data_IF_138761028589
#
_entry.id   IF_138761028589
#
_cell.length_a   1.000
_cell.length_b   1.000
_cell.length_c   1.000
_cell.angle_alpha   90.00
_cell.angle_beta   90.00
_cell.angle_gamma   90.00
#
_symmetry.space_group_name_H-M   'P 1'
#
loop_
_entity.id
_entity.type
_entity.pdbx_description
1 polymer ?
#
# COMPACT_ATOMS: atom_id res chain seq x y z
N UNK A 1 -21.97 -35.05 -45.02
CA UNK A 1 -22.18 -33.68 -44.31
C UNK A 1 -21.61 -34.28 -42.90
N UNK A 2 -20.38 -33.73 -42.59
CA UNK A 2 -19.64 -33.72 -41.46
C UNK A 2 -20.16 -33.04 -40.32
N UNK A 3 -21.11 -33.37 -39.42
CA UNK A 3 -22.01 -33.01 -38.46
C UNK A 3 -20.48 -32.28 -37.30
N UNK A 4 -19.97 -31.63 -37.31
CA UNK A 4 -19.35 -30.88 -36.02
C UNK A 4 -20.53 -30.69 -35.37
N UNK A 5 -20.18 -30.85 -33.93
CA UNK A 5 -20.92 -30.75 -32.63
C UNK A 5 -20.03 -29.58 -31.86
N UNK A 6 -20.46 -28.49 -31.52
CA UNK A 6 -20.02 -27.13 -30.51
C UNK A 6 -19.71 -28.00 -29.54
N UNK A 7 -18.72 -27.99 -28.61
CA UNK A 7 -18.46 -28.25 -27.33
C UNK A 7 -18.93 -27.40 -26.23
N UNK A 8 -19.40 -27.34 -25.03
CA UNK A 8 -20.30 -26.54 -24.40
C UNK A 8 -19.05 -25.56 -23.75
N UNK A 9 -19.81 -24.83 -22.87
CA UNK A 9 -19.20 -23.51 -22.41
C UNK A 9 -18.05 -24.22 -21.76
N UNK A 10 -17.71 -24.41 -21.49
CA UNK A 10 -16.79 -24.93 -19.98
C UNK A 10 -16.24 -26.03 -20.68
N UNK A 11 -15.81 -26.11 -21.96
CA UNK A 11 -14.91 -27.40 -22.77
C UNK A 11 -14.75 -27.10 -23.98
N UNK A 12 -13.36 -27.77 -23.87
CA UNK A 12 -12.53 -27.33 -25.38
C UNK A 12 -11.89 -28.24 -25.90
N UNK A 13 -12.51 -28.06 -27.59
CA UNK A 13 -12.17 -29.19 -27.95
C UNK A 13 -10.61 -29.60 -28.19
N UNK A 14 -10.37 -31.47 -27.94
CA UNK A 14 -8.64 -31.62 -28.04
C UNK A 14 -7.99 -31.27 -29.16
N UNK A 15 -6.69 -31.49 -28.91
CA UNK A 15 -5.85 -31.00 -30.50
C UNK A 15 -5.96 -32.31 -31.53
N UNK A 16 -6.66 -32.98 -31.44
CA UNK A 16 -7.30 -34.15 -32.51
C UNK A 16 -8.62 -33.36 -33.10
N UNK A 17 -9.27 -32.81 -32.51
CA UNK A 17 -10.89 -32.18 -32.77
C UNK A 17 -11.93 -33.51 -33.00
N UNK A 18 -11.51 -34.47 -31.33
CA UNK A 18 -12.50 -35.86 -31.98
C UNK A 18 -13.31 -35.85 -30.43
N UNK A 19 -12.82 -35.27 -29.04
CA UNK A 19 -13.70 -34.89 -28.20
C UNK A 19 -13.37 -33.31 -27.45
N UNK A 20 -14.78 -32.75 -26.68
CA UNK A 20 -14.31 -31.95 -25.52
C UNK A 20 -13.91 -32.57 -24.40
N UNK A 21 -12.92 -31.46 -24.09
CA UNK A 21 -11.92 -31.62 -23.00
C UNK A 21 -12.39 -30.59 -21.93
N UNK A 22 -12.58 -30.71 -20.69
CA UNK A 22 -12.65 -29.10 -19.74
C UNK A 22 -11.49 -28.36 -19.85
N UNK A 23 -11.94 -27.37 -20.30
CA UNK A 23 -11.19 -25.73 -20.16
C UNK A 23 -10.12 -25.81 -19.11
N UNK A 24 -8.85 -25.47 -19.14
CA UNK A 24 -8.03 -25.38 -18.18
C UNK A 24 -7.90 -23.91 -17.10
N UNK A 25 -8.40 -24.30 -15.99
CA UNK A 25 -8.29 -22.90 -15.04
C UNK A 25 -6.69 -22.36 -15.13
N UNK A 26 -7.34 -20.95 -15.24
CA UNK A 26 -5.77 -20.02 -15.27
C UNK A 26 -5.97 -19.09 -13.89
N UNK A 27 -5.15 -19.13 -13.15
CA UNK A 27 -4.92 -18.09 -12.07
C UNK A 27 -3.68 -17.91 -11.34
N UNK A 28 -3.24 -16.47 -10.60
CA UNK A 28 -1.72 -17.08 -10.29
C UNK A 28 -1.57 -17.89 -8.99
N UNK A 29 -1.04 -18.71 -9.65
CA UNK A 29 -1.35 -20.34 -8.47
C UNK A 29 -0.13 -20.44 -7.72
N UNK A 30 0.04 -20.95 -6.44
CA UNK A 30 0.90 -20.86 -5.43
C UNK A 30 2.04 -22.02 -5.90
N UNK A 31 1.23 -23.01 -6.46
CA UNK A 31 1.99 -24.30 -6.80
C UNK A 31 2.46 -24.47 -8.37
N UNK A 32 2.06 -23.61 -8.98
CA UNK A 32 2.82 -23.72 -10.63
C UNK A 32 3.04 -22.84 -10.92
N UNK A 33 2.92 -21.33 -10.53
CA UNK A 33 3.76 -20.39 -11.41
C UNK A 33 4.77 -19.64 -10.46
N UNK A 34 5.89 -19.94 -11.00
CA UNK A 34 7.47 -18.85 -10.23
C UNK A 34 6.80 -17.67 -9.98
N UNK A 35 6.27 -16.86 -10.71
CA UNK A 35 5.77 -15.52 -10.44
C UNK A 35 5.79 -15.40 -8.61
N UNK A 36 4.37 -16.39 -8.48
CA UNK A 36 3.95 -16.65 -7.41
C UNK A 36 4.50 -16.48 -6.06
N UNK A 37 5.56 -17.28 -5.99
CA UNK A 37 6.61 -17.91 -4.88
C UNK A 37 7.86 -16.54 -5.21
N UNK A 38 8.18 -15.78 -6.68
CA UNK A 38 9.11 -14.36 -6.10
C UNK A 38 8.22 -14.10 -5.44
N UNK A 39 7.21 -12.99 -5.41
CA UNK A 39 6.19 -12.39 -4.64
C UNK A 39 6.18 -12.55 -3.29
N UNK A 40 5.60 -13.68 -3.18
CA UNK A 40 5.41 -14.73 -1.44
C UNK A 40 6.71 -14.43 -1.13
N UNK A 41 8.03 -14.90 -1.75
CA UNK A 41 9.01 -14.74 -0.93
C UNK A 41 9.52 -12.70 -0.72
N UNK A 42 9.38 -12.34 -1.74
CA UNK A 42 9.77 -10.60 -1.21
C UNK A 42 8.76 -10.37 -0.26
N UNK A 43 7.39 -10.61 -0.33
CA UNK A 43 6.77 -9.80 0.32
C UNK A 43 7.17 -10.46 1.75
N UNK A 44 7.28 -12.07 2.31
CA UNK A 44 8.06 -12.27 3.29
C UNK A 44 9.18 -11.30 4.09
N UNK A 45 10.16 -11.56 2.91
CA UNK A 45 11.62 -10.79 3.23
C UNK A 45 11.04 -9.22 3.99
N UNK A 46 10.36 -8.36 3.17
CA UNK A 46 10.42 -7.29 3.93
C UNK A 46 9.24 -7.02 5.25
N UNK A 47 8.27 -8.03 5.11
CA UNK A 47 7.67 -8.08 6.32
C UNK A 47 8.46 -8.32 7.27
N UNK A 48 9.71 -9.31 7.41
CA UNK A 48 10.22 -9.43 8.13
C UNK A 48 11.23 -8.45 8.51
N UNK A 49 11.86 -7.97 7.45
CA UNK A 49 12.35 -6.44 7.20
C UNK A 49 11.65 -5.55 8.68
N UNK A 50 10.60 -5.42 8.19
CA UNK A 50 9.48 -4.48 8.68
C UNK A 50 9.45 -4.78 10.34
N UNK A 51 9.16 -6.33 10.66
CA UNK A 51 9.14 -6.07 12.07
C UNK A 51 10.31 -6.41 12.98
N UNK A 52 11.57 -6.37 12.44
CA UNK A 52 13.34 -5.78 12.45
C UNK A 52 13.20 -4.25 12.74
N UNK A 53 13.09 -3.83 12.04
CA UNK A 53 12.76 -2.34 11.74
C UNK A 53 11.77 -1.97 13.06
N UNK A 54 10.77 -2.59 13.03
CA UNK A 54 9.41 -1.96 14.72
C UNK A 54 9.99 -2.54 15.74
N UNK A 55 10.47 -3.77 16.13
CA UNK A 55 11.29 -3.96 17.03
C UNK A 55 12.68 -3.21 17.91
N UNK A 56 13.05 -2.34 16.30
CA UNK A 56 14.19 -1.40 17.02
C UNK A 56 14.13 -0.38 17.56
N UNK A 57 12.52 0.10 16.96
CA UNK A 57 11.94 1.02 17.23
C UNK A 57 11.37 0.94 18.58
N UNK A 58 10.97 0.08 18.94
CA UNK A 58 10.11 -0.27 20.55
C UNK A 58 11.20 -0.39 21.32
N UNK A 59 12.63 -1.30 20.95
CA UNK A 59 13.41 -1.04 22.20
C UNK A 59 14.41 0.09 22.21
N UNK A 60 14.49 0.95 21.44
CA UNK A 60 15.02 2.32 21.13
C UNK A 60 13.94 3.62 21.88
N UNK A 61 12.85 3.21 22.00
CA UNK A 61 11.46 3.96 22.56
C UNK A 61 12.05 5.19 22.91
N UNK A 62 12.90 5.39 24.07
CA UNK A 62 13.47 6.19 25.24
C UNK A 62 14.55 7.17 24.29
N UNK A 63 14.75 6.91 23.01
CA UNK A 63 15.82 7.35 22.20
C UNK A 63 15.59 8.74 21.90
N UNK A 64 16.18 9.91 21.95
CA UNK A 64 15.80 11.41 21.53
C UNK A 64 15.49 11.30 20.48
N UNK A 65 15.94 10.27 19.26
CA UNK A 65 15.59 10.51 17.91
C UNK A 65 13.69 9.60 17.38
N UNK A 66 14.02 8.53 18.44
CA UNK A 66 12.47 8.34 18.33
C UNK A 66 11.54 9.13 18.85
N UNK A 67 11.38 9.59 20.13
CA UNK A 67 10.90 10.48 20.79
C UNK A 67 10.72 11.95 19.97
N UNK A 68 11.66 12.38 18.95
CA UNK A 68 11.38 14.05 18.67
C UNK A 68 10.96 13.13 17.24
N UNK A 69 10.55 12.13 16.82
CA UNK A 69 9.78 11.84 15.73
C UNK A 69 8.28 11.50 15.89
N UNK A 70 7.63 11.80 16.63
CA UNK A 70 6.10 11.66 17.18
C UNK A 70 5.83 10.13 17.00
N UNK A 71 6.18 9.40 18.07
CA UNK A 71 6.35 7.95 18.01
C UNK A 71 5.43 7.46 17.60
N UNK A 72 4.00 7.73 17.88
CA UNK A 72 2.87 6.92 17.40
C UNK A 72 2.42 7.25 16.06
N UNK A 73 2.70 8.19 15.82
CA UNK A 73 2.75 8.14 13.65
C UNK A 73 3.73 7.13 13.13
N UNK A 74 4.93 7.21 13.56
CA UNK A 74 6.43 6.14 13.36
C UNK A 74 5.68 4.89 13.81
N UNK A 75 4.93 4.40 14.53
CA UNK A 75 4.61 2.85 14.53
C UNK A 75 3.35 2.69 14.20
N UNK A 76 2.54 3.64 14.03
CA UNK A 76 1.01 3.54 12.93
C UNK A 76 1.73 3.14 10.92
N UNK A 77 2.28 3.83 11.02
CA UNK A 77 3.18 4.22 10.05
C UNK A 77 3.69 2.77 9.59
N UNK A 78 4.49 1.86 10.20
CA UNK A 78 5.29 0.50 10.30
C UNK A 78 4.70 -0.12 10.36
N UNK A 79 3.14 -0.07 11.57
CA UNK A 79 2.22 -1.49 11.30
C UNK A 79 1.61 -1.57 10.01
N UNK A 80 1.17 -0.52 9.42
CA UNK A 80 0.45 -0.03 8.18
C UNK A 80 1.32 -0.65 7.42
N UNK A 81 2.58 -0.33 6.58
CA UNK A 81 3.66 -1.12 6.04
C UNK A 81 3.52 -2.57 6.07
N UNK A 82 3.86 -2.82 7.54
CA UNK A 82 3.46 -4.33 7.41
C UNK A 82 2.67 -5.56 7.01
N UNK A 83 1.46 -4.71 6.99
CA UNK A 83 -0.18 -4.86 6.80
C UNK A 83 -0.17 -4.89 5.47
N UNK A 84 0.69 -3.96 4.99
CA UNK A 84 0.54 -3.68 3.02
C UNK A 84 1.00 -5.17 2.61
N UNK A 85 2.81 -5.75 3.35
CA UNK A 85 3.01 -6.35 2.61
C UNK A 85 2.31 -7.66 2.76
N UNK A 86 1.77 -8.12 4.43
CA UNK A 86 0.78 -9.30 4.38
C UNK A 86 -0.80 -9.00 3.51
N UNK A 87 -0.92 -8.04 3.11
CA UNK A 87 -2.13 -8.27 2.26
C UNK A 87 -1.89 -8.80 0.94
N UNK A 88 -0.54 -8.74 0.27
CA UNK A 88 -0.12 -9.37 -1.00
C UNK A 88 -0.64 -10.84 -1.18
N UNK A 89 -0.62 -11.57 0.10
CA UNK A 89 -1.72 -12.93 0.42
C UNK A 89 -2.84 -12.70 -0.20
N UNK A 90 -3.59 -11.74 -0.27
CA UNK A 90 -4.93 -12.48 -0.37
C UNK A 90 -5.15 -11.92 -1.94
N UNK A 91 -3.87 -11.81 -2.91
CA UNK A 91 -3.82 -11.62 -4.27
C UNK A 91 -3.46 -12.86 -4.75
N UNK A 92 -2.89 -13.62 -4.23
CA UNK A 92 -2.20 -14.46 -4.62
C UNK A 92 -3.52 -16.64 -4.42
N UNK A 93 -2.91 -17.32 -5.17
CA UNK A 93 -4.37 -18.38 -4.91
C UNK A 93 -5.20 -18.29 -5.99
N UNK A 94 -6.08 -19.30 -5.93
CA UNK A 94 -7.54 -19.51 -6.00
C UNK A 94 -8.40 -18.23 -5.65
N UNK A 95 -8.57 -17.47 -6.61
CA UNK A 95 -9.92 -16.22 -5.82
C UNK A 95 -11.14 -17.17 -5.19
N UNK A 96 -11.24 -16.49 -4.23
CA UNK A 96 -13.24 -16.62 -4.07
C UNK A 96 -13.66 -15.50 -3.29
N UNK A 97 -14.63 -15.65 -3.11
CA UNK A 97 -16.04 -14.07 -2.81
C UNK A 97 -15.03 -13.28 -1.71
N UNK A 98 -14.91 -13.94 -1.05
CA UNK A 98 -14.16 -13.49 0.30
C UNK A 98 -12.61 -12.91 0.18
N UNK A 99 -12.20 -13.62 -0.18
CA UNK A 99 -10.32 -13.05 -0.57
C UNK A 99 -10.60 -11.81 -1.82
N UNK A 100 -11.67 -11.64 -2.36
CA UNK A 100 -12.01 -10.91 -3.44
C UNK A 100 -12.73 -9.40 -3.36
N UNK A 101 -13.58 -9.32 -1.69
CA UNK A 101 -13.56 -8.51 -0.78
C UNK A 101 -12.75 -7.96 -0.18
N UNK A 102 -11.61 -8.64 0.36
CA UNK A 102 -10.66 -8.68 1.44
C UNK A 102 -9.55 -7.50 0.67
N UNK A 103 -9.21 -8.13 -0.67
CA UNK A 103 -8.23 -7.72 -1.30
C UNK A 103 -7.81 -6.17 -1.51
N UNK A 104 -8.65 -5.36 -1.95
CA UNK A 104 -8.49 -4.16 -2.32
C UNK A 104 -8.91 -2.81 -1.32
N UNK A 105 -9.61 -3.71 -0.13
CA UNK A 105 -10.47 -3.36 0.82
C UNK A 105 -9.27 -3.34 2.06
N UNK A 106 -8.75 -4.42 2.19
CA UNK A 106 -7.66 -4.01 3.05
C UNK A 106 -6.42 -3.65 2.76
N UNK A 107 -6.06 -3.60 1.76
CA UNK A 107 -5.09 -2.44 1.13
C UNK A 107 -5.23 -1.47 0.85
N UNK A 108 -6.47 -0.28 0.55
CA UNK A 108 -6.85 0.92 0.50
C UNK A 108 -7.19 1.42 1.66
N UNK A 109 -7.74 0.89 2.81
CA UNK A 109 -7.89 1.05 4.29
C UNK A 109 -5.82 1.18 4.85
N UNK A 110 -5.05 0.19 4.91
CA UNK A 110 -4.07 0.07 5.42
C UNK A 110 -3.21 0.97 4.66
N UNK A 111 -2.95 1.14 3.97
CA UNK A 111 -2.55 2.35 2.57
C UNK A 111 -2.95 3.70 2.78
N UNK A 112 -4.34 4.17 3.38
CA UNK A 112 -4.78 5.19 3.53
C UNK A 112 -4.33 5.06 4.97
N UNK A 113 -4.63 4.48 6.06
CA UNK A 113 -3.72 4.60 7.37
C UNK A 113 -2.50 5.23 7.50
N UNK A 114 -1.62 4.79 6.25
CA UNK A 114 -0.36 5.22 5.74
C UNK A 114 0.24 5.91 5.27
N UNK A 115 -0.79 6.24 4.26
CA UNK A 115 -0.13 8.15 3.65
C UNK A 115 -1.02 9.06 4.72
N UNK A 116 -2.09 8.78 5.69
CA UNK A 116 -2.72 9.77 6.95
C UNK A 116 -1.59 9.98 7.95
N UNK A 117 -0.86 9.04 8.17
CA UNK A 117 0.65 9.43 8.99
C UNK A 117 1.42 10.33 8.47
N UNK A 118 1.50 9.62 7.39
CA UNK A 118 2.76 10.62 6.25
C UNK A 118 2.49 12.38 6.61
N UNK A 119 0.84 12.39 6.24
CA UNK A 119 0.56 13.95 6.20
C UNK A 119 0.15 14.08 7.31
N UNK A 120 -0.23 13.80 8.40
CA UNK A 120 -0.14 13.80 9.63
C UNK A 120 1.22 14.60 9.97
N UNK A 121 2.14 13.78 9.76
CA UNK A 121 4.01 13.82 10.39
C UNK A 121 4.23 15.33 9.69
N UNK A 122 4.04 15.49 7.85
CA UNK A 122 4.12 16.44 7.69
C UNK A 122 3.58 17.95 7.73
N UNK A 123 2.16 17.75 8.27
CA UNK A 123 1.56 18.64 8.33
C UNK A 123 2.60 19.24 10.38
N UNK A 124 2.59 18.48 11.02
CA UNK A 124 3.09 18.40 12.23
C UNK A 124 4.64 19.18 12.12
N UNK A 125 5.54 19.04 10.99
CA UNK A 125 6.65 19.86 10.70
C UNK A 125 6.42 21.24 10.73
N UNK A 126 5.46 21.67 9.51
CA UNK A 126 5.07 22.73 9.03
C UNK A 126 4.17 23.46 10.28
N UNK A 127 3.55 22.90 10.86
CA UNK A 127 3.17 23.56 11.96
C UNK A 127 4.09 23.61 13.46
N UNK A 128 4.79 22.82 13.43
CA UNK A 128 6.36 23.15 14.60
C UNK A 128 7.50 24.27 14.03
N UNK A 129 7.79 24.75 12.53
CA UNK A 129 7.96 25.70 11.78
C UNK A 129 7.26 27.13 12.08
N UNK A 130 5.79 27.03 12.24
CA UNK A 130 4.96 28.10 12.24
C UNK A 130 4.99 28.67 13.75
N UNK A 131 5.37 27.95 14.34
CA UNK A 131 4.99 27.84 16.03
C UNK A 131 6.35 28.66 16.80
N UNK A 132 7.52 28.48 16.09
CA UNK A 132 8.51 28.69 16.65
C UNK A 132 8.48 30.37 16.18
N UNK A 133 7.65 31.10 15.64
CA UNK A 133 7.15 32.32 15.39
C UNK A 133 6.62 32.48 16.87
N UNK A 134 6.84 34.06 17.01
CA UNK A 134 6.64 34.32 19.16
C UNK A 134 5.20 35.30 18.74
N UNK A 135 4.46 34.49 19.33
CA UNK A 135 2.61 34.60 19.92
C UNK A 135 2.32 34.26 19.26
N UNK A 136 2.11 32.94 18.16
CA UNK A 136 1.29 32.46 17.85
C UNK A 136 0.49 31.48 18.41
N UNK A 137 -0.93 31.34 18.08
CA UNK A 137 -2.27 30.79 18.74
C UNK A 137 -1.49 29.02 18.16
N UNK A 138 -1.28 28.85 17.62
CA UNK A 138 -0.72 27.88 17.11
C UNK A 138 -0.14 26.43 18.35
N UNK A 139 1.00 27.24 18.94
CA UNK A 139 1.39 26.77 20.35
C UNK A 139 0.46 25.57 20.87
N UNK A 140 -0.76 26.22 20.81
CA UNK A 140 -1.47 25.18 21.68
C UNK A 140 -2.23 23.63 20.92
N UNK A 141 -2.20 23.64 19.89
CA UNK A 141 -2.66 23.24 18.59
C UNK A 141 -1.78 21.98 18.34
N UNK A 142 -0.48 22.35 18.84
CA UNK A 142 0.95 20.98 18.93
C UNK A 142 0.78 20.05 19.59
N UNK A 143 0.90 18.82 19.07
CA UNK A 143 0.69 17.72 19.54
C UNK A 143 0.50 16.30 19.24
N UNK A 144 0.37 15.33 19.95
CA UNK A 144 -0.38 14.02 19.42
C UNK A 144 -1.83 14.05 19.42
N UNK A 145 -3.14 15.10 19.58
CA UNK A 145 -4.12 15.20 19.59
C UNK A 145 -4.60 15.57 17.78
N UNK A 146 -3.77 16.91 17.23
CA UNK A 146 -3.86 17.02 16.45
C UNK A 146 -3.47 15.85 14.99
N UNK A 147 -2.35 15.54 15.61
CA UNK A 147 -1.94 14.16 14.52
C UNK A 147 -3.51 12.90 14.28
N UNK A 148 -2.86 12.39 15.49
CA UNK A 148 -4.09 11.50 15.69
C UNK A 148 -5.83 11.70 14.80
N UNK A 149 -5.63 13.20 15.33
CA UNK A 149 -7.17 13.18 14.51
C UNK A 149 -7.04 13.78 12.82
N UNK A 150 -5.76 14.07 12.31
CA UNK A 150 -5.87 13.90 11.01
C UNK A 150 -6.22 12.27 10.59
N UNK A 151 -5.43 11.57 11.10
CA UNK A 151 -5.35 9.90 10.67
C UNK A 151 -6.50 9.41 10.95
N UNK A 152 -7.04 9.62 11.93
CA UNK A 152 -8.59 9.29 11.84
C UNK A 152 -9.74 10.05 11.24
N UNK A 153 -9.59 11.10 10.73
CA UNK A 153 -10.14 11.54 9.85
C UNK A 153 -10.28 10.89 8.44
N UNK A 154 -9.03 11.47 7.60
CA UNK A 154 -9.03 10.47 6.82
C UNK A 154 -9.18 8.67 6.25
N UNK A 155 -8.77 8.01 7.81
CA UNK A 155 -8.97 7.07 7.80
C UNK A 155 -10.54 6.48 7.33
N UNK A 156 -10.95 7.31 8.46
CA UNK A 156 -12.56 6.97 8.37
C UNK A 156 -13.15 7.18 7.24
N UNK A 157 -12.81 8.20 6.25
CA UNK A 157 -13.44 8.49 5.13
C UNK A 157 -13.32 7.20 4.03
N UNK A 158 -12.15 6.60 3.89
CA UNK A 158 -11.99 5.49 3.23
C UNK A 158 -12.82 4.57 3.94
N UNK A 159 -12.57 3.90 5.02
CA UNK A 159 -13.48 2.64 5.66
C UNK A 159 -15.29 3.13 5.02
N UNK A 160 -15.40 4.28 5.18
CA UNK A 160 -16.88 4.42 4.92
C UNK A 160 -16.74 4.38 3.49
N UNK A 161 -15.83 4.94 2.43
CA UNK A 161 -15.93 4.24 1.14
C UNK A 161 -16.27 2.47 0.64
N UNK A 162 -15.29 1.96 1.40
CA UNK A 162 -14.83 0.54 1.34
C UNK A 162 -16.72 0.04 1.93
N UNK A 163 -16.88 0.43 2.82
CA UNK A 163 -18.31 -0.25 3.71
C UNK A 163 -19.27 0.00 2.73
N UNK A 164 -19.50 1.26 2.11
CA UNK A 164 -20.31 1.53 1.19
C UNK A 164 -20.61 0.83 0.03
N UNK A 165 -19.40 0.57 -0.82
CA UNK A 165 -19.17 -0.27 -2.25
C UNK A 165 -19.46 -2.00 -1.83
N UNK A 166 -18.98 -2.29 -0.20
CA UNK A 166 -19.05 -3.51 -0.24
C UNK A 166 -20.53 -3.52 -0.17
N UNK A 167 -21.41 -3.16 1.37
CA UNK A 167 -23.12 -3.43 0.67
C UNK A 167 -23.78 -2.97 -0.30
N UNK A 168 -23.26 -2.00 -1.25
CA UNK A 168 -24.03 -2.30 -2.21
C UNK A 168 -23.76 -3.30 -3.53
N UNK A 169 -22.91 -3.32 -4.06
CA UNK A 169 -21.47 -4.07 -4.95
C UNK A 169 -20.84 -4.97 -4.41
N UNK A 170 -20.43 -6.25 -3.56
CA UNK A 170 -19.68 -6.27 -3.17
C UNK A 170 -18.47 -7.21 -4.33
N UNK A 171 -17.41 -6.99 -4.17
CA UNK A 171 -16.53 -7.46 -5.19
C UNK A 171 -17.21 -9.59 -5.02
N UNK A 172 -17.03 -10.16 -6.11
CA UNK A 172 -17.38 -11.50 -6.30
C UNK A 172 -16.28 -12.11 -7.03
N UNK A 173 -16.08 -13.71 -7.27
CA UNK A 173 -15.70 -14.23 -8.16
C UNK A 173 -15.94 -14.82 -9.50
N UNK A 174 -15.08 -14.34 -10.85
CA UNK A 174 -15.92 -14.45 -12.04
C UNK A 174 -15.04 -15.30 -12.71
N UNK A 175 -15.40 -16.36 -13.18
CA UNK A 175 -14.82 -17.14 -14.55
C UNK A 175 -14.91 -16.79 -15.71
N UNK A 176 -14.07 -15.86 -16.17
CA UNK A 176 -13.82 -15.43 -17.38
C UNK A 176 -13.80 -16.73 -18.75
N UNK A 177 -15.05 -16.94 -19.41
CA UNK A 177 -15.17 -18.37 -20.19
C UNK A 177 -14.63 -17.42 -21.56
N UNK A 178 -14.17 -16.19 -22.01
CA UNK A 178 -14.70 -15.72 -23.02
C UNK A 178 -12.70 -14.57 -23.42
N UNK A 179 -12.50 -14.54 -22.68
CA UNK A 179 -11.38 -13.53 -23.11
C UNK A 179 -9.95 -14.46 -23.87
N UNK A 180 -10.38 -15.77 -23.22
CA UNK A 180 -9.06 -16.68 -23.71
C UNK A 180 -9.41 -17.88 -24.33
N UNK A 181 -9.78 -18.72 -26.00
CA UNK A 181 -9.56 -19.57 -26.11
C UNK A 181 -8.95 -20.82 -25.53
N UNK A 182 -10.05 -21.57 -24.97
CA UNK A 182 -9.85 -23.07 -24.13
C UNK A 182 -9.28 -23.14 -23.00
N UNK A 183 -9.34 -21.71 -22.52
CA UNK A 183 -8.98 -21.39 -20.99
C UNK A 183 -10.19 -20.64 -20.16
N UNK A 184 -10.06 -21.00 -18.39
CA UNK A 184 -10.95 -20.43 -18.02
C UNK A 184 -10.10 -19.30 -16.98
N UNK A 185 -10.24 -18.07 -16.98
CA UNK A 185 -9.54 -17.33 -16.08
C UNK A 185 -10.18 -17.05 -15.23
N UNK A 186 -9.86 -17.20 -14.01
CA UNK A 186 -10.65 -17.19 -12.57
C UNK A 186 -10.34 -15.78 -11.86
N UNK A 187 -10.70 -14.58 -12.43
CA UNK A 187 -10.49 -13.52 -11.73
C UNK A 187 -11.59 -13.03 -10.53
N UNK A 188 -11.39 -11.88 -10.25
CA UNK A 188 -12.78 -11.38 -9.50
C UNK A 188 -13.01 -9.95 -9.98
N UNK A 189 -14.31 -10.03 -10.48
CA UNK A 189 -15.27 -9.19 -10.71
C UNK A 189 -15.10 -7.89 -9.80
N UNK A 190 -15.13 -6.73 -9.86
CA UNK A 190 -14.47 -5.47 -8.87
C UNK A 190 -16.72 -5.01 -8.83
N UNK A 191 -17.71 -4.97 -9.62
CA UNK A 191 -18.85 -5.80 -8.93
C UNK A 191 -19.25 -4.32 -9.14
N UNK A 192 -19.10 -3.27 -9.11
CA UNK A 192 -19.09 -1.72 -9.00
C UNK A 192 -18.03 -1.05 -9.40
N UNK A 193 -18.16 -1.02 -10.82
CA UNK A 193 -17.07 0.15 -11.55
C UNK A 193 -16.78 1.61 -10.23
N UNK A 194 -18.24 2.00 -9.91
CA UNK A 194 -18.12 3.67 -9.50
C UNK A 194 -17.29 3.10 -8.28
N UNK A 195 -17.73 2.29 -7.35
CA UNK A 195 -17.45 1.68 -6.17
C UNK A 195 -15.43 1.64 -6.32
N UNK A 196 -15.27 0.79 -7.01
CA UNK A 196 -13.41 0.57 -7.54
C UNK A 196 -12.89 2.15 -7.34
N UNK A 197 -13.45 2.80 -8.28
CA UNK A 197 -12.96 3.67 -8.94
C UNK A 197 -12.88 5.11 -7.67
N UNK A 198 -13.64 4.86 -7.06
CA UNK A 198 -13.80 5.99 -5.55
C UNK A 198 -13.17 5.43 -4.73
N UNK A 199 -12.99 4.10 -3.86
CA UNK A 199 -11.75 3.92 -3.45
C UNK A 199 -10.39 4.44 -4.14
N UNK A 200 -10.44 3.84 -5.24
CA UNK A 200 -8.76 4.26 -5.92
C UNK A 200 -8.33 5.42 -6.44
N UNK A 201 -9.69 6.65 -6.29
CA UNK A 201 -9.48 8.22 -6.61
C UNK A 201 -9.43 8.86 -5.19
N UNK A 202 -10.26 8.33 -3.65
CA UNK A 202 -9.32 8.94 -2.66
C UNK A 202 -8.50 8.53 -2.10
N UNK A 203 -7.68 6.96 -2.35
CA UNK A 203 -6.46 6.96 -2.16
C UNK A 203 -5.15 8.19 -2.98
N UNK A 204 -5.78 8.09 -4.30
CA UNK A 204 -4.81 9.10 -5.14
C UNK A 204 -5.23 10.66 -4.84
N UNK A 205 -5.89 11.12 -4.43
CA UNK A 205 -6.08 12.62 -3.69
C UNK A 205 -5.66 12.44 -2.40
N UNK A 206 -6.02 11.65 -1.61
CA UNK A 206 -5.14 11.31 -0.64
C UNK A 206 -3.42 11.99 -0.74
N UNK A 207 -2.61 10.62 -1.10
CA UNK A 207 -1.43 10.65 -1.73
C UNK A 207 -1.10 11.79 -2.67
N UNK A 208 -1.93 12.75 -3.25
CA UNK A 208 -1.67 13.95 -3.85
C UNK A 208 -1.61 15.15 -3.03
N UNK A 209 -2.30 14.96 -2.11
CA UNK A 209 -2.45 16.22 -0.55
C UNK A 209 -0.78 16.41 0.07
N UNK A 210 -1.16 14.86 0.42
CA UNK A 210 0.60 14.46 0.75
C UNK A 210 1.65 14.91 0.46
N UNK A 211 1.79 14.32 -1.04
CA UNK A 211 2.82 14.66 -1.74
C UNK A 211 2.92 16.41 -2.14
N UNK A 212 2.53 16.85 -2.24
CA UNK A 212 2.27 18.67 -2.26
C UNK A 212 2.84 19.00 -0.44
N UNK A 213 2.18 18.46 0.31
CA UNK A 213 2.55 19.29 1.17
C UNK A 213 4.07 18.96 1.90
N UNK A 214 4.02 17.56 1.29
CA UNK A 214 6.21 16.91 1.77
C UNK A 214 6.77 17.55 0.46
N UNK A 215 6.65 18.47 -0.46
CA UNK A 215 7.21 18.91 -1.50
C UNK A 215 7.27 20.26 -0.39
N UNK A 216 6.19 20.88 0.15
CA UNK A 216 6.55 22.59 0.72
C UNK A 216 6.94 22.25 1.51
N UNK A 217 6.96 20.91 2.54
CA UNK A 217 7.64 20.90 3.66
C UNK A 217 9.69 20.93 3.56
N UNK A 218 9.71 20.31 2.48
CA UNK A 218 11.24 20.19 2.01
C UNK A 218 12.52 21.70 2.02
N UNK A 219 11.62 22.31 2.18
CA UNK A 219 12.12 24.19 2.22
C UNK A 219 12.72 24.12 3.37
N UNK A 220 11.64 23.90 4.26
CA UNK A 220 12.03 24.39 5.44
C UNK A 220 13.28 23.73 6.24
N UNK A 221 13.84 24.52 7.21
CA UNK A 221 14.91 24.67 7.88
C UNK A 221 14.91 23.35 8.92
N UNK A 222 14.81 21.86 9.00
CA UNK A 222 14.83 21.08 9.77
C UNK A 222 15.26 20.76 10.28
N UNK A 223 16.19 20.13 11.43
CA UNK A 223 17.09 20.05 12.31
C UNK A 223 17.83 18.50 11.80
N UNK A 224 17.25 17.46 10.91
CA UNK A 224 17.25 16.50 10.04
C UNK A 224 16.91 16.60 8.75
N UNK A 225 17.58 15.87 7.60
CA UNK A 225 16.82 15.78 6.61
C UNK A 225 15.44 14.74 5.99
N UNK A 226 14.73 14.92 7.83
CA UNK A 226 13.46 13.92 7.24
C UNK A 226 12.46 14.67 6.32
N UNK A 227 12.07 15.94 6.15
CA UNK A 227 11.65 16.64 5.71
C UNK A 227 11.72 16.03 3.74
N UNK A 228 12.99 15.87 3.71
CA UNK A 228 13.44 15.32 1.84
C UNK A 228 13.02 14.10 2.04
N UNK A 229 13.42 12.92 3.15
CA UNK A 229 12.87 11.22 2.95
C UNK A 229 11.46 11.09 2.66
N UNK A 230 10.89 12.13 3.34
CA UNK A 230 9.33 11.76 3.20
C UNK A 230 8.79 12.51 1.79
N UNK A 231 9.33 13.26 1.48
CA UNK A 231 9.26 13.72 -0.09
C UNK A 231 9.60 13.00 -1.29
N UNK A 232 10.29 12.43 -1.22
CA UNK A 232 11.54 11.18 -1.51
C UNK A 232 10.51 10.25 -2.00
N UNK A 233 10.24 10.02 -0.37
CA UNK A 233 9.30 8.54 -0.53
C UNK A 233 7.45 8.71 -1.05
N UNK A 234 7.11 9.95 -0.71
CA UNK A 234 6.06 10.40 -1.57
C UNK A 234 6.30 9.82 -2.57
N UNK A 235 7.45 10.58 -3.53
CA UNK A 235 7.20 11.03 -4.98
C UNK A 235 7.49 9.23 -5.85
N UNK A 236 8.35 8.46 -4.99
CA UNK A 236 8.59 7.25 -5.49
C UNK A 236 6.88 6.61 -5.35
N UNK A 237 5.90 6.88 -4.34
CA UNK A 237 5.15 6.28 -4.14
C UNK A 237 3.75 6.79 -5.00
N UNK A 238 3.66 7.77 -5.21
CA UNK A 238 3.52 8.55 -6.54
C UNK A 238 3.74 7.95 -8.06
N UNK A 239 4.62 7.64 -8.28
CA UNK A 239 5.14 7.44 -9.57
C UNK A 239 4.96 6.03 -9.96
N UNK A 240 4.65 5.14 -8.82
CA UNK A 240 4.22 3.54 -8.55
C UNK A 240 3.07 3.98 -9.22
N UNK A 241 2.28 4.77 -8.67
CA UNK A 241 0.77 4.73 -8.60
C UNK A 241 0.36 5.19 -9.59
N UNK A 242 1.20 6.19 -10.62
CA UNK A 242 0.80 6.96 -11.74
C UNK A 242 0.98 5.45 -12.98
N UNK A 243 2.59 5.24 -12.56
CA UNK A 243 2.71 3.84 -13.71
C UNK A 243 2.02 2.74 -13.81
N UNK A 244 1.12 2.36 -12.58
CA UNK A 244 0.24 1.24 -12.44
C UNK A 244 -1.10 1.38 -13.48
N UNK A 245 -1.55 2.60 -13.57
CA UNK A 245 -2.67 2.79 -14.07
C UNK A 245 -2.39 2.28 -15.40
N UNK A 246 -1.63 2.79 -16.54
CA UNK A 246 -1.48 2.27 -17.85
C UNK A 246 -1.01 0.71 -18.24
N UNK A 247 -0.27 0.35 -17.07
CA UNK A 247 -0.08 -1.37 -16.86
C UNK A 247 -1.83 -2.44 -16.46
N UNK A 248 -2.36 -1.41 -15.61
CA UNK A 248 -3.48 -2.39 -15.04
C UNK A 248 -4.72 -2.50 -16.58
N UNK A 249 -4.78 -1.22 -17.11
CA UNK A 249 -5.80 -1.15 -18.14
C UNK A 249 -5.08 -1.81 -19.52
N UNK A 250 -3.50 -2.06 -19.57
CA UNK A 250 -2.55 -2.96 -20.52
C UNK A 250 -2.74 -4.18 -20.59
N UNK A 251 -2.79 -5.24 -19.32
CA UNK A 251 -3.04 -6.28 -18.96
C UNK A 251 -4.06 -6.99 -18.91
N UNK A 252 -4.19 -8.21 -18.53
CA UNK A 252 -5.85 -9.05 -18.50
C UNK A 252 -5.00 -10.23 -17.64
N UNK A 253 -6.22 -10.75 -17.02
CA UNK A 253 -6.09 -11.83 -16.38
C UNK A 253 -5.18 -11.71 -15.36
N UNK A 254 -4.30 -12.88 -15.18
CA UNK A 254 -3.09 -12.50 -14.24
C UNK A 254 -2.25 -12.27 -14.10
N UNK A 255 -1.74 -11.65 -15.40
CA UNK A 255 -0.66 -10.46 -15.46
C UNK A 255 -1.59 -9.12 -14.46
N UNK A 256 -2.64 -8.66 -14.58
CA UNK A 256 -3.51 -7.78 -13.78
C UNK A 256 -2.81 -7.38 -12.30
N UNK A 257 -3.25 -8.58 -11.75
CA UNK A 257 -2.69 -9.50 -10.29
C UNK A 257 -1.40 -8.72 -10.10
N UNK A 258 -0.69 -9.59 -11.12
CA UNK A 258 0.38 -9.71 -11.13
C UNK A 258 1.21 -7.87 -10.61
N UNK A 259 0.31 -6.77 -12.04
CA UNK A 259 0.42 -5.29 -11.24
C UNK A 259 0.15 -4.50 -10.49
N UNK A 260 -0.55 -5.06 -9.71
CA UNK A 260 -1.23 -4.75 -8.46
C UNK A 260 -0.09 -5.06 -7.23
N UNK A 261 0.39 -6.23 -6.85
CA UNK A 261 1.79 -7.24 -6.33
C UNK A 261 2.65 -5.89 -6.37
N UNK A 262 3.23 -5.86 -7.51
CA UNK A 262 4.07 -5.32 -7.48
C UNK A 262 4.47 -3.74 -7.10
N UNK A 263 3.01 -3.01 -7.22
CA UNK A 263 2.64 -1.72 -6.94
C UNK A 263 2.53 -1.48 -5.60
N UNK A 264 1.93 -2.52 -4.86
CA UNK A 264 1.77 -2.66 -3.40
C UNK A 264 3.12 -2.79 -2.81
N UNK A 265 4.10 -3.82 -2.99
CA UNK A 265 4.88 -3.86 -2.79
C UNK A 265 6.10 -2.87 -2.58
N UNK A 266 6.56 -2.22 -3.98
CA UNK A 266 7.13 -1.32 -4.56
C UNK A 266 7.13 -0.06 -3.81
N UNK A 267 6.11 0.19 -3.52
CA UNK A 267 5.82 1.20 -2.98
C UNK A 267 5.27 1.48 -1.46
N UNK A 268 5.05 0.16 -0.48
CA UNK A 268 5.63 -0.21 0.55
C UNK A 268 6.74 0.07 1.08
N UNK A 269 7.51 -0.86 -0.15
CA UNK A 269 9.22 -0.70 0.13
C UNK A 269 9.86 0.48 0.12
N UNK A 270 9.09 1.39 -0.69
CA UNK A 270 9.98 2.66 -0.65
C UNK A 270 9.48 3.52 0.34
N UNK A 271 8.04 3.52 1.29
CA UNK A 271 8.01 4.31 2.74
C UNK A 271 9.02 3.40 3.46
N UNK A 272 9.47 1.82 3.46
CA UNK A 272 10.15 1.66 4.78
C UNK A 272 11.78 2.02 4.72
N UNK A 273 11.87 2.01 2.87
CA UNK A 273 13.64 2.49 2.87
C UNK A 273 13.90 3.93 2.95
N UNK A 274 13.14 4.88 2.79
CA UNK A 274 13.16 6.12 2.48
C UNK A 274 12.73 6.51 3.96
N UNK A 275 12.34 6.77 4.67
CA UNK A 275 11.66 6.52 5.79
C UNK A 275 12.58 6.13 7.48
N UNK A 276 12.65 4.49 7.30
CA UNK A 276 13.05 4.36 8.26
C UNK A 276 13.98 3.81 8.22
N UNK A 277 15.07 3.06 7.52
CA UNK A 277 15.91 2.61 6.59
C UNK A 277 17.20 3.53 7.33
N UNK A 278 17.07 5.16 7.13
CA UNK A 278 18.08 5.99 7.54
C UNK A 278 18.17 6.49 9.01
N UNK A 279 17.32 6.47 9.38
CA UNK A 279 17.71 6.19 11.08
C UNK A 279 17.33 4.76 12.23
N UNK A 280 17.28 3.47 11.51
CA UNK A 280 17.39 2.92 11.82
C UNK A 280 19.10 2.91 11.86
N UNK A 281 19.55 3.27 10.75
CA UNK A 281 21.13 3.35 10.70
C UNK A 281 21.65 4.11 11.58
N UNK A 282 21.40 5.57 11.99
CA UNK A 282 21.57 6.46 12.52
C UNK A 282 21.56 5.34 14.75
N UNK A 283 20.50 4.81 14.44
CA UNK A 283 20.16 4.51 16.06
C UNK A 283 21.35 3.74 16.27
N UNK A 284 21.53 2.42 15.17
CA UNK A 284 22.18 1.11 15.25
C UNK A 284 23.91 1.72 15.46
N UNK A 285 23.98 2.66 14.22
CA UNK A 285 24.93 2.45 13.75
C UNK A 285 25.93 3.86 14.28
N UNK A 286 25.64 5.06 14.98
CA UNK A 286 25.92 6.06 15.34
C UNK A 286 25.13 6.49 16.60
N UNK A 287 25.31 6.12 17.60
CA UNK A 287 24.76 6.26 18.66
C UNK A 287 25.42 7.27 19.60
N UNK A 288 26.37 8.11 19.36
CA UNK A 288 26.71 8.82 19.50
C UNK A 288 25.73 10.50 19.28
N UNK A 289 25.00 10.71 17.97
CA UNK A 289 24.09 11.23 17.62
C UNK A 289 23.05 11.11 18.29
N UNK A 290 23.04 9.94 19.38
CA UNK A 290 21.29 10.05 19.73
C UNK A 290 21.48 10.16 21.19
N UNK A 291 22.85 10.94 22.04
CA UNK A 291 23.04 11.38 22.76
C UNK A 291 22.12 12.77 23.32
N UNK A 292 21.83 13.57 24.08
CA UNK A 292 20.64 14.75 24.37
C UNK A 292 21.63 15.99 23.61
N UNK A 293 22.94 15.95 23.96
CA UNK A 293 23.82 17.50 24.16
C UNK A 293 23.84 17.42 21.87
N UNK A 294 24.28 16.72 21.44
CA UNK A 294 24.16 16.89 19.91
C UNK A 294 22.68 17.45 19.46
N UNK A 295 21.45 16.83 20.14
CA UNK A 295 20.12 17.65 19.71
C UNK A 295 19.52 18.84 20.18
N UNK A 296 20.65 19.29 21.12
CA UNK A 296 20.28 20.90 21.35
C UNK A 296 21.50 21.90 21.42
N UNK A 297 22.63 21.48 20.56
CA UNK A 297 23.64 22.22 20.16
C UNK A 297 23.56 23.18 18.86
N UNK A 298 22.59 23.95 18.62
CA UNK A 298 22.92 24.93 18.22
C UNK A 298 21.69 26.04 18.09
#
# INVERSE_FOLDING_TARGET
KENCIQCSDMEWTNNKRTKCITKTEEFLSYTNDLISVIFSSISVLFFLTTVLVLSVFITYRDSPIVRANNQSLSFLLLVSIKLSFLSVFLFLGRPVDITCMLRIITFGITFSIAVSSLLAKTIMVCVAFKATKPGSSWRKWLGVKLSNSVVLFCSSIQIIICMTWLAISPPFQELDIHTSPGTIIIQCNEGSAIGFYSVIGYMGLLAAVSFVLAFLARSLPDSFNEAKYITFSMLLFCSVWITMIPAYLSTKGKNTVCVEIFAILTSSAGLLACIFLPKCYTIVFRPEINKKSHLLGN
#
